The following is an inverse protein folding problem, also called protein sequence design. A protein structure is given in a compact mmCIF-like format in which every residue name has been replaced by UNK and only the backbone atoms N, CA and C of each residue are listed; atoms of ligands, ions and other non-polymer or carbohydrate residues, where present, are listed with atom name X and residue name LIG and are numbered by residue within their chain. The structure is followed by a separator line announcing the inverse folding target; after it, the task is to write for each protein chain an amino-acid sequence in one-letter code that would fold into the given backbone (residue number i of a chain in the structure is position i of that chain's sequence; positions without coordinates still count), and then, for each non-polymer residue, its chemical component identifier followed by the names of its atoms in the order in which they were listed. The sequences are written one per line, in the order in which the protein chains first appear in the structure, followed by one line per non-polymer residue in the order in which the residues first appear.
data_IF_623158561314
#
_entry.id   IF_623158561314
#
_cell.length_a   1.000
_cell.length_b   1.000
_cell.length_c   1.000
_cell.angle_alpha   90.00
_cell.angle_beta   90.00
_cell.angle_gamma   90.00
#
_symmetry.space_group_name_H-M   'P 1'
#
loop_
_entity.id
_entity.type
_entity.pdbx_description
1 polymer ?
#
# COMPACT_ATOMS: atom_id res chain seq x y z
N UNK A 1 -20.34 -17.19 18.67
CA UNK A 1 -20.90 -16.32 17.71
C UNK A 1 -20.20 -16.27 15.94
N UNK A 2 -20.13 -17.38 15.80
CA UNK A 2 -19.99 -17.63 14.09
C UNK A 2 -20.69 -16.94 13.01
N UNK A 3 -21.86 -17.36 13.19
CA UNK A 3 -23.03 -17.39 12.10
C UNK A 3 -23.68 -16.16 11.79
N UNK A 4 -23.38 -15.17 12.70
CA UNK A 4 -23.91 -13.50 12.75
C UNK A 4 -23.12 -12.55 11.73
N UNK A 5 -21.53 -13.41 11.47
CA UNK A 5 -20.71 -12.60 10.72
C UNK A 5 -20.82 -12.41 9.30
N UNK A 6 -21.89 -13.85 8.92
CA UNK A 6 -22.01 -14.33 7.56
C UNK A 6 -23.27 -12.75 7.10
N UNK A 7 -23.91 -11.84 7.71
CA UNK A 7 -24.37 -10.48 7.60
C UNK A 7 -23.57 -9.55 7.32
N UNK A 8 -22.38 -9.86 7.66
CA UNK A 8 -20.73 -8.34 7.77
C UNK A 8 -21.01 -8.18 6.50
N UNK A 9 -20.95 -6.68 5.93
CA UNK A 9 -20.08 -6.51 4.38
C UNK A 9 -18.89 -6.58 4.05
N UNK A 10 -18.48 -6.69 2.61
CA UNK A 10 -16.95 -6.83 2.57
C UNK A 10 -16.04 -5.50 3.35
N UNK A 11 -16.79 -4.46 2.98
CA UNK A 11 -16.50 -3.18 3.85
C UNK A 11 -16.13 -3.32 5.79
N UNK A 12 -16.79 -4.08 6.41
CA UNK A 12 -16.49 -3.97 7.90
C UNK A 12 -14.95 -3.81 8.50
N UNK A 13 -14.48 -2.11 8.68
CA UNK A 13 -13.42 -2.35 9.30
C UNK A 13 -12.55 -3.59 9.91
N UNK A 14 -11.45 -4.08 9.05
CA UNK A 14 -10.51 -5.10 9.81
C UNK A 14 -9.42 -4.56 10.44
N UNK A 15 -8.91 -4.98 11.18
CA UNK A 15 -7.14 -4.06 11.71
C UNK A 15 -6.43 -5.79 11.32
N UNK A 16 -5.27 -5.68 10.66
CA UNK A 16 -3.95 -6.20 10.80
C UNK A 16 -2.71 -5.96 10.81
N UNK A 17 -1.95 -7.00 11.48
CA UNK A 17 -0.60 -6.36 11.83
C UNK A 17 -0.01 -7.43 10.88
N UNK A 18 0.84 -6.63 9.71
CA UNK A 18 1.83 -7.47 9.32
C UNK A 18 3.11 -7.13 9.31
N UNK A 19 3.88 -8.06 8.77
CA UNK A 19 5.54 -8.09 9.20
C UNK A 19 6.39 -8.22 7.24
N UNK A 20 6.99 -7.08 6.65
CA UNK A 20 7.32 -7.94 5.82
C UNK A 20 8.92 -7.35 5.38
N UNK A 21 9.48 -8.30 4.90
CA UNK A 21 11.34 -7.71 4.90
C UNK A 21 11.10 -6.83 3.48
N UNK A 22 12.45 -6.12 3.38
CA UNK A 22 12.64 -4.86 2.43
C UNK A 22 11.73 -5.82 0.58
N UNK A 23 12.54 -6.53 0.28
CA UNK A 23 12.17 -7.88 -0.42
C UNK A 23 10.77 -7.74 -0.82
N UNK A 24 9.93 -7.90 -0.34
CA UNK A 24 8.72 -8.77 -0.18
C UNK A 24 8.09 -7.03 -0.06
N UNK A 25 8.31 -6.11 0.25
CA UNK A 25 7.94 -4.61 0.71
C UNK A 25 7.92 -4.03 -1.04
N UNK A 26 9.57 -3.96 -1.33
CA UNK A 26 9.13 -3.51 -2.63
C UNK A 26 8.38 -4.72 -3.67
N UNK A 27 8.13 -6.07 -3.72
CA UNK A 27 7.09 -6.62 -4.33
C UNK A 27 5.75 -6.24 -4.35
N UNK A 28 5.29 -5.93 -3.09
CA UNK A 28 4.47 -5.42 -2.38
C UNK A 28 4.11 -4.25 -3.34
N UNK A 29 4.85 -3.02 -3.12
CA UNK A 29 4.41 -1.71 -3.80
C UNK A 29 4.30 -1.71 -5.35
N UNK A 30 5.51 -2.79 -6.03
CA UNK A 30 5.14 -2.87 -7.41
C UNK A 30 3.29 -3.37 -7.77
N UNK A 31 3.49 -4.27 -7.17
CA UNK A 31 2.07 -4.71 -7.47
C UNK A 31 1.00 -3.92 -7.38
N UNK A 32 0.93 -3.42 -5.48
CA UNK A 32 -0.22 -2.78 -5.13
C UNK A 32 -0.36 -0.56 -5.63
N UNK A 33 0.84 -0.43 -5.83
CA UNK A 33 0.93 1.28 -6.16
C UNK A 33 0.73 0.58 -7.88
N UNK A 34 -0.48 0.23 -8.66
CA UNK A 34 -0.20 -0.08 -9.93
C UNK A 34 -1.71 0.51 -10.10
N UNK A 35 -2.01 1.61 -11.18
CA UNK A 35 -3.24 0.87 -11.83
C UNK A 35 -4.19 0.15 -12.03
N UNK A 36 -3.97 -0.92 -11.95
CA UNK A 36 -4.72 -2.05 -12.21
C UNK A 36 -4.89 -2.34 -10.54
N UNK A 37 -4.79 -1.67 -9.56
CA UNK A 37 -5.20 -2.33 -8.55
C UNK A 37 -6.21 -1.70 -7.86
N UNK A 38 -6.72 -2.07 -6.72
CA UNK A 38 -8.31 -1.62 -6.06
C UNK A 38 -7.52 -0.15 -5.42
N UNK A 39 -7.96 1.22 -5.67
CA UNK A 39 -8.02 1.97 -5.32
C UNK A 39 -7.54 2.18 -4.10
N UNK A 40 -8.17 1.19 -3.03
CA UNK A 40 -8.22 1.41 -1.54
C UNK A 40 -6.85 0.84 -1.00
N UNK A 41 -6.19 -0.54 -1.54
CA UNK A 41 -5.34 -1.00 -1.27
C UNK A 41 -3.94 -0.22 -1.80
N UNK A 42 -4.19 0.52 -3.01
CA UNK A 42 -3.18 1.45 -3.18
C UNK A 42 -3.25 2.87 -2.59
N UNK A 43 -3.85 3.20 -2.25
CA UNK A 43 -3.54 4.37 -1.06
C UNK A 43 -2.73 3.92 0.43
N UNK A 44 -3.13 2.85 0.76
CA UNK A 44 -2.77 2.15 1.81
C UNK A 44 -1.03 1.66 1.35
N UNK A 45 -0.84 1.60 0.13
CA UNK A 45 0.57 0.99 -0.37
C UNK A 45 1.27 2.53 -0.39
N UNK A 46 0.69 3.31 -0.81
CA UNK A 46 1.51 4.84 -1.03
C UNK A 46 1.71 5.24 0.74
N UNK A 47 0.72 5.18 1.29
CA UNK A 47 1.22 5.91 2.73
C UNK A 47 1.83 4.97 3.26
N UNK A 48 2.24 3.99 3.07
CA UNK A 48 2.96 2.61 3.66
C UNK A 48 4.71 3.04 2.81
N UNK A 49 4.85 3.38 1.53
CA UNK A 49 5.58 3.72 0.92
C UNK A 49 6.45 5.26 1.83
N UNK A 50 5.65 6.14 1.70
CA UNK A 50 6.31 7.57 2.07
C UNK A 50 6.37 7.62 3.66
N UNK A 51 6.16 6.45 4.33
CA UNK A 51 6.48 6.11 5.87
C UNK A 51 7.78 5.60 5.95
N UNK A 52 8.01 4.38 5.16
CA UNK A 52 9.24 3.82 4.89
C UNK A 52 10.48 3.90 4.57
N UNK A 53 9.99 4.97 3.06
CA UNK A 53 10.96 6.08 2.36
C UNK A 53 12.13 6.42 3.31
N UNK A 54 11.92 7.21 4.10
CA UNK A 54 12.90 7.88 5.02
C UNK A 54 13.94 6.95 5.93
N UNK A 55 13.20 5.89 6.38
CA UNK A 55 14.06 4.85 6.56
C UNK A 55 15.28 4.35 5.78
N UNK A 56 14.81 4.10 4.88
CA UNK A 56 15.83 3.35 3.87
C UNK A 56 15.50 3.83 2.22
N UNK A 57 15.85 5.23 1.99
CA UNK A 57 16.38 5.89 0.74
C UNK A 57 16.62 4.82 0.23
N UNK A 58 17.99 4.56 0.29
CA UNK A 58 18.32 3.53 -1.02
C UNK A 58 17.87 2.46 -1.30
N UNK A 59 16.80 1.96 -0.95
CA UNK A 59 16.02 0.70 -1.08
C UNK A 59 14.86 1.29 -2.45
N UNK A 60 14.22 2.47 -1.57
CA UNK A 60 12.94 2.71 -1.74
C UNK A 60 12.86 4.30 -2.68
N UNK A 61 14.21 4.61 -2.63
CA UNK A 61 13.88 5.98 -3.34
C UNK A 61 13.62 6.00 -4.74
N UNK A 62 14.45 5.03 -5.62
CA UNK A 62 13.86 5.00 -7.03
C UNK A 62 12.46 4.46 -7.29
N UNK A 63 11.87 3.66 -7.13
CA UNK A 63 10.84 3.27 -6.46
C UNK A 63 9.88 4.59 -6.48
N UNK A 64 9.95 5.30 -5.05
CA UNK A 64 9.36 6.25 -4.91
C UNK A 64 9.15 7.17 -6.25
N UNK A 65 10.11 7.83 -6.56
CA UNK A 65 10.37 8.85 -7.42
C UNK A 65 10.12 8.50 -9.11
N UNK A 66 10.19 7.16 -9.18
CA UNK A 66 9.49 6.64 -10.62
C UNK A 66 7.79 6.53 -10.65
N UNK A 67 7.43 6.29 -9.38
CA UNK A 67 5.97 6.46 -9.11
C UNK A 67 5.35 7.46 -9.22
N UNK A 68 6.23 8.76 -8.65
CA UNK A 68 5.73 10.16 -8.24
C UNK A 68 5.62 10.96 -9.52
N UNK A 69 6.66 10.52 -10.39
CA UNK A 69 6.50 11.13 -11.83
C UNK A 69 5.84 10.25 -12.53
N UNK A 70 5.45 9.53 -12.76
CA UNK A 70 4.81 8.46 -13.55
C UNK A 70 3.09 8.75 -13.22
N UNK A 71 2.57 8.63 -11.65
CA UNK A 71 1.59 8.60 -11.36
C UNK A 71 1.21 9.71 -10.24
N UNK A 72 1.54 11.24 -10.81
CA UNK A 72 1.01 11.79 -9.30
C UNK A 72 -0.01 11.86 -9.11
N UNK A 73 -1.29 11.35 -9.34
CA UNK A 73 -2.26 11.07 -8.77
C UNK A 73 -2.56 10.36 -7.69
N UNK A 74 -1.71 9.52 -7.83
CA UNK A 74 -1.41 8.38 -6.54
C UNK A 74 -1.14 9.17 -5.29
N UNK A 75 -0.47 9.94 -5.35
CA UNK A 75 -0.07 10.40 -3.92
C UNK A 75 -0.86 11.78 -3.49
N UNK A 76 -2.06 11.88 -3.98
CA UNK A 76 -2.86 12.80 -3.60
C UNK A 76 -3.41 12.58 -2.34
N UNK A 77 -3.33 13.73 -1.66
CA UNK A 77 -3.64 13.40 -0.10
C UNK A 77 -3.12 12.79 0.55
N UNK A 78 -1.79 12.48 0.42
CA UNK A 78 -0.69 11.60 1.60
C UNK A 78 0.03 12.55 2.05
#
# INVERSE_FOLDING_TARGET
KENARFALPNAAATRIVVTMNFRELLHFFRVRISPQAQWEIRGVGVRMLELVHPLAPNVFGDLRDELRSSYPSFFEGV
#
